data_IF_033667259616
#
_entry.id   IF_033667259616
#
_cell.length_a   1.000
_cell.length_b   1.000
_cell.length_c   1.000
_cell.angle_alpha   90.00
_cell.angle_beta   90.00
_cell.angle_gamma   90.00
#
_symmetry.space_group_name_H-M   'P 1'
#
loop_
_entity.id
_entity.type
_entity.pdbx_description
1 polymer ?
#
# COMPACT_ATOMS: atom_id res chain seq x y z
N UNK A 1 -6.95 -16.38 -3.02
CA UNK A 1 -5.75 -16.27 -2.71
C UNK A 1 -4.75 -14.75 -2.95
N UNK A 2 -4.79 -14.34 -1.92
CA UNK A 2 -4.21 -12.69 -1.70
C UNK A 2 -2.74 -13.18 -2.38
N UNK A 3 -2.19 -12.90 -3.87
CA UNK A 3 -1.14 -13.04 -4.19
C UNK A 3 0.12 -11.98 -3.30
N UNK A 4 0.68 -13.07 -3.00
CA UNK A 4 2.06 -11.87 -1.75
C UNK A 4 2.44 -11.32 -2.59
N UNK A 5 4.26 -10.96 -2.36
CA UNK A 5 5.00 -10.83 -2.91
C UNK A 5 6.05 -11.41 -4.05
N UNK A 6 5.97 -11.01 -5.18
CA UNK A 6 6.33 -11.42 -6.28
C UNK A 6 5.22 -12.20 -7.42
N UNK A 7 4.06 -12.33 -6.36
CA UNK A 7 3.05 -12.82 -7.46
C UNK A 7 1.86 -11.54 -7.83
N UNK A 8 1.79 -10.58 -7.09
CA UNK A 8 0.68 -9.63 -7.46
C UNK A 8 1.83 -8.48 -7.76
N UNK A 9 2.69 -8.35 -8.49
CA UNK A 9 3.49 -7.27 -8.85
C UNK A 9 2.35 -6.54 -9.36
N UNK A 10 2.72 -5.19 -8.85
CA UNK A 10 1.62 -3.95 -9.80
C UNK A 10 3.04 -3.58 -11.12
N UNK A 11 2.61 -3.72 -12.00
CA UNK A 11 3.36 -3.48 -13.17
C UNK A 11 3.87 -1.80 -13.05
N UNK A 12 4.08 -1.47 -12.47
CA UNK A 12 5.40 0.10 -12.80
C UNK A 12 5.73 0.12 -14.21
N UNK A 13 5.31 0.57 -15.32
CA UNK A 13 5.64 1.21 -16.12
C UNK A 13 6.23 2.46 -15.94
N UNK A 14 7.72 2.46 -15.38
CA UNK A 14 8.29 3.83 -14.75
C UNK A 14 8.13 5.09 -15.99
N UNK A 15 8.18 5.26 -17.61
CA UNK A 15 7.87 6.24 -18.22
C UNK A 15 7.37 5.16 -19.65
N UNK A 16 6.81 6.30 -20.46
CA UNK A 16 6.35 5.45 -22.21
C UNK A 16 7.48 5.33 -22.69
N UNK A 17 8.05 4.43 -23.10
CA UNK A 17 9.27 3.76 -24.24
C UNK A 17 9.78 5.20 -24.61
N UNK A 18 11.03 6.18 -24.29
CA UNK A 18 11.81 7.24 -24.72
C UNK A 18 13.03 6.14 -25.56
N UNK A 19 13.43 6.56 -26.00
CA UNK A 19 14.65 6.46 -26.88
C UNK A 19 15.90 5.88 -25.93
N UNK A 20 16.20 6.77 -25.09
CA UNK A 20 17.13 6.69 -24.17
C UNK A 20 17.15 6.13 -23.02
N UNK A 21 16.02 5.23 -22.56
CA UNK A 21 15.86 4.74 -21.20
C UNK A 21 15.36 2.82 -21.93
N UNK A 22 15.46 2.20 -22.78
CA UNK A 22 14.65 1.60 -23.63
C UNK A 22 15.15 0.77 -24.54
N UNK A 23 14.83 -0.78 -24.34
CA UNK A 23 15.60 -1.54 -25.49
C UNK A 23 15.50 -1.43 -27.09
N UNK A 24 15.97 -2.09 -27.89
CA UNK A 24 16.43 -1.66 -29.13
C UNK A 24 14.75 -1.78 -30.23
N UNK A 25 13.64 -2.17 -29.63
CA UNK A 25 12.79 -1.80 -30.34
C UNK A 25 11.75 -0.94 -29.63
N UNK A 26 12.11 0.31 -29.19
CA UNK A 26 11.45 1.35 -28.32
C UNK A 26 12.20 2.75 -29.98
N UNK A 27 11.46 2.62 -31.11
CA UNK A 27 11.49 3.79 -31.43
C UNK A 27 10.58 4.89 -32.17
N UNK A 28 9.61 5.08 -31.56
CA UNK A 28 8.65 5.86 -31.46
C UNK A 28 8.61 7.36 -30.55
N UNK A 29 8.69 8.24 -30.98
CA UNK A 29 8.66 9.83 -30.25
C UNK A 29 7.44 10.34 -29.78
N UNK A 30 7.03 11.05 -28.73
CA UNK A 30 5.83 11.50 -28.35
C UNK A 30 4.56 12.43 -29.49
N UNK A 31 4.00 12.27 -30.01
CA UNK A 31 3.57 12.94 -30.80
C UNK A 31 1.99 13.34 -30.14
N UNK A 32 1.93 14.56 -30.90
CA UNK A 32 0.61 15.51 -30.75
C UNK A 32 -0.72 15.03 -31.42
N UNK A 33 -0.72 14.21 -32.17
CA UNK A 33 -2.11 13.51 -32.45
C UNK A 33 -1.81 12.43 -31.72
N UNK A 34 -2.88 12.16 -30.53
CA UNK A 34 -3.31 11.23 -30.05
C UNK A 34 -3.27 9.36 -30.81
N UNK A 35 -3.54 9.63 -32.05
CA UNK A 35 -3.14 8.81 -33.26
C UNK A 35 -1.78 8.02 -33.09
N UNK A 36 -0.54 8.73 -33.20
CA UNK A 36 0.65 8.14 -33.19
C UNK A 36 1.76 8.38 -32.31
N UNK A 37 0.82 8.37 -31.07
CA UNK A 37 1.62 8.66 -29.81
C UNK A 37 2.00 7.24 -29.38
N UNK A 38 3.22 7.69 -28.53
CA UNK A 38 3.75 6.02 -27.56
C UNK A 38 2.62 5.78 -26.75
N UNK A 39 1.53 6.31 -26.50
CA UNK A 39 0.78 6.00 -25.18
C UNK A 39 -0.27 5.37 -25.94
N UNK A 40 -0.16 4.58 -27.27
CA UNK A 40 -1.33 3.58 -27.68
C UNK A 40 -1.01 2.40 -27.35
N UNK A 41 -1.63 1.41 -27.25
CA UNK A 41 -1.14 -0.14 -26.93
C UNK A 41 -2.54 -0.89 -27.49
N UNK A 42 -1.28 -1.70 -28.51
CA UNK A 42 -2.37 -2.94 -29.56
C UNK A 42 -2.89 -2.50 -30.75
N UNK A 43 -2.25 -1.50 -31.35
CA UNK A 43 -2.82 -0.71 -33.07
C UNK A 43 -1.38 -1.40 -33.75
N UNK A 44 -0.33 -1.32 -33.15
CA UNK A 44 1.25 -1.02 -34.21
C UNK A 44 2.14 -2.19 -33.89
N UNK A 45 1.53 -3.28 -32.73
CA UNK A 45 2.37 -4.34 -32.44
C UNK A 45 2.16 -5.52 -31.05
N UNK A 46 3.04 -6.10 -30.71
CA UNK A 46 2.65 -6.93 -29.75
C UNK A 46 2.66 -5.66 -28.77
N UNK A 47 1.39 -5.57 -27.62
CA UNK A 47 1.73 -5.17 -26.40
C UNK A 47 2.83 -5.30 -25.81
N UNK A 48 3.65 -4.96 -24.93
CA UNK A 48 4.95 -5.33 -24.19
C UNK A 48 3.99 -5.74 -22.85
N UNK A 49 4.40 -7.01 -22.68
CA UNK A 49 3.72 -7.76 -21.82
C UNK A 49 5.04 -7.93 -20.98
N UNK A 50 5.30 -7.26 -19.73
CA UNK A 50 6.31 -7.70 -18.84
C UNK A 50 7.17 -8.89 -18.79
N UNK A 51 8.02 -9.14 -18.66
CA UNK A 51 8.41 -10.74 -18.86
C UNK A 51 8.20 -11.36 -17.85
N UNK A 52 7.44 -13.00 -18.12
CA UNK A 52 6.98 -12.96 -16.99
C UNK A 52 8.26 -13.75 -15.62
N UNK A 53 7.60 -13.28 -14.57
CA UNK A 53 8.43 -13.77 -13.53
C UNK A 53 8.91 -14.92 -13.24
N UNK A 54 10.42 -14.85 -13.85
CA UNK A 54 11.54 -16.38 -13.79
C UNK A 54 10.48 -16.90 -12.10
N UNK A 55 11.72 -18.25 -12.70
CA UNK A 55 11.69 -18.87 -11.45
C UNK A 55 11.42 -18.75 -10.12
N UNK A 56 10.37 -18.44 -9.49
CA UNK A 56 11.15 -17.63 -8.01
C UNK A 56 11.33 -19.01 -6.95
N UNK A 57 12.51 -19.00 -6.46
CA UNK A 57 12.71 -19.73 -4.96
C UNK A 57 11.72 -19.30 -4.00
N UNK A 58 11.64 -20.40 -3.26
CA UNK A 58 10.87 -20.62 -1.60
C UNK A 58 11.33 -19.91 -1.17
N UNK A 59 11.69 -19.52 0.15
CA UNK A 59 10.84 -17.93 0.19
C UNK A 59 10.72 -16.78 -0.46
N UNK A 60 10.16 -16.40 -1.51
CA UNK A 60 10.29 -15.29 -2.45
C UNK A 60 11.37 -13.77 -1.60
N UNK A 61 12.29 -13.54 -2.02
CA UNK A 61 12.74 -12.61 -1.51
C UNK A 61 13.26 -11.27 -2.43
N UNK A 62 12.50 -10.27 -2.17
CA UNK A 62 12.54 -8.91 -3.06
C UNK A 62 13.80 -8.79 -3.27
N UNK A 63 14.60 -8.58 -4.25
CA UNK A 63 15.81 -8.37 -4.70
C UNK A 63 15.64 -6.62 -5.30
N UNK A 64 16.83 -6.06 -5.07
CA UNK A 64 17.19 -4.45 -5.75
C UNK A 64 16.68 -3.42 -5.11
N UNK A 65 17.03 -2.22 -5.45
CA UNK A 65 16.34 -0.90 -5.26
C UNK A 65 14.89 -0.92 -5.75
N UNK A 66 13.71 -0.25 -4.90
CA UNK A 66 12.51 -0.37 -5.58
C UNK A 66 11.80 -1.60 -5.18
N UNK A 67 12.31 -2.63 -5.65
CA UNK A 67 11.75 -3.78 -5.75
C UNK A 67 10.83 -4.06 -5.22
N UNK A 68 9.88 -3.46 -4.11
CA UNK A 68 8.57 -3.91 -3.89
C UNK A 68 8.19 -2.30 -3.14
N UNK A 69 6.77 -1.84 -3.03
CA UNK A 69 6.28 -0.81 -2.66
C UNK A 69 5.31 -1.29 -1.88
N UNK A 70 4.34 -2.03 -2.33
CA UNK A 70 3.29 -1.70 -1.44
C UNK A 70 2.87 -3.93 -1.20
N UNK A 71 3.06 -4.46 -0.13
CA UNK A 71 2.60 -5.94 -0.50
C UNK A 71 1.12 -6.19 0.80
N UNK A 72 0.50 -7.04 0.11
CA UNK A 72 -0.31 -7.73 0.95
C UNK A 72 -0.51 -9.04 1.74
N UNK A 73 -0.64 -9.54 2.93
CA UNK A 73 -0.61 -10.43 3.83
C UNK A 73 -1.64 -10.94 4.27
N UNK A 74 -2.16 -12.05 4.56
CA UNK A 74 -2.61 -12.89 5.13
C UNK A 74 -2.43 -12.77 6.44
N UNK A 75 -3.45 -12.47 7.55
CA UNK A 75 -2.71 -12.64 8.91
C UNK A 75 -2.99 -14.14 9.12
N UNK A 76 -1.60 -14.98 9.48
CA UNK A 76 -1.45 -16.38 9.80
C UNK A 76 -2.61 -16.91 10.91
N UNK A 77 -3.11 -15.94 12.03
CA UNK A 77 -3.68 -16.43 12.75
C UNK A 77 -5.44 -15.61 12.22
N UNK A 78 -5.82 -15.68 10.91
CA UNK A 78 -6.86 -15.32 9.90
C UNK A 78 -7.76 -16.27 10.58
N UNK A 79 -8.85 -15.45 10.87
CA UNK A 79 -10.40 -16.73 11.43
C UNK A 79 -11.20 -16.22 10.50
N UNK A 80 -12.53 -17.62 10.05
CA UNK A 80 -13.04 -17.31 9.00
C UNK A 80 -14.51 -16.48 9.94
N UNK A 81 -14.83 -15.53 9.49
CA UNK A 81 -15.94 -14.25 10.19
C UNK A 81 -17.57 -15.20 10.15
N UNK A 82 -17.89 -15.03 11.41
CA UNK A 82 -18.35 -15.79 11.46
C UNK A 82 -20.07 -15.27 11.84
N UNK A 83 -21.45 -15.25 11.73
CA UNK A 83 -22.94 -14.49 12.34
C UNK A 83 -23.56 -15.69 13.31
N UNK A 84 -23.97 -15.25 14.31
CA UNK A 84 -25.23 -16.09 14.60
C UNK A 84 -26.44 -15.22 14.66
N UNK A 85 -27.58 -15.55 14.70
CA UNK A 85 -28.85 -14.88 14.42
C UNK A 85 -30.01 -15.42 15.46
N UNK A 86 -30.25 -14.51 16.40
CA UNK A 86 -31.29 -14.98 17.03
C UNK A 86 -32.73 -14.23 16.39
N UNK A 87 -33.90 -15.34 16.33
CA UNK A 87 -34.98 -14.83 15.81
C UNK A 87 -36.28 -15.26 17.09
N UNK A 88 -36.74 -14.26 16.77
CA UNK A 88 -38.18 -14.46 17.86
C UNK A 88 -39.76 -13.62 17.28
N UNK A 89 -40.55 -14.94 16.99
CA UNK A 89 -41.57 -14.07 16.38
C UNK A 89 -42.67 -14.59 17.31
N UNK A 90 -43.86 -13.84 18.00
CA UNK A 90 -44.81 -13.94 18.61
C UNK A 90 -46.44 -13.78 17.36
N UNK A 91 -47.15 -14.70 16.96
CA UNK A 91 -47.91 -14.27 16.27
C UNK A 91 -49.43 -14.33 16.78
N UNK A 92 -50.55 -13.46 17.54
CA UNK A 92 -52.02 -13.34 17.52
C UNK A 92 -52.87 -13.16 16.86
N UNK A 93 -53.88 -13.73 17.11
CA UNK A 93 -55.22 -13.11 16.35
C UNK A 93 -56.07 -12.47 17.36
N UNK A 94 -56.49 -11.52 17.01
CA UNK A 94 -57.08 -10.44 17.89
C UNK A 94 -58.84 -10.04 17.20
N UNK A 95 -60.03 -9.94 18.04
CA UNK A 95 -61.05 -9.33 17.35
C UNK A 95 -61.30 -8.66 16.79
N UNK A 96 -62.14 -9.08 15.32
CA UNK A 96 -62.28 -7.72 14.58
C UNK A 96 -61.35 -8.31 13.32
N UNK A 97 -61.50 -9.36 12.99
CA UNK A 97 -60.44 -9.71 11.97
C UNK A 97 -59.26 -9.67 12.11
N UNK A 98 -58.61 -9.36 12.50
CA UNK A 98 -57.25 -8.34 13.25
C UNK A 98 -55.66 -9.50 13.72
N UNK A 99 -54.51 -9.33 12.79
CA UNK A 99 -53.65 -10.63 13.24
C UNK A 99 -52.53 -9.27 13.88
N UNK A 100 -51.84 -9.68 15.03
CA UNK A 100 -50.75 -9.14 15.53
C UNK A 100 -49.84 -9.98 15.45
N UNK A 101 -48.67 -9.18 15.01
CA UNK A 101 -47.52 -10.25 15.14
C UNK A 101 -46.39 -9.11 15.63
N UNK A 102 -45.40 -9.46 16.45
CA UNK A 102 -44.56 -8.86 16.78
C UNK A 102 -43.23 -9.64 16.47
N UNK A 103 -42.05 -9.19 15.92
CA UNK A 103 -40.78 -10.22 15.88
C UNK A 103 -39.70 -9.34 16.20
N UNK A 104 -38.62 -10.05 17.17
CA UNK A 104 -37.29 -9.64 17.08
C UNK A 104 -36.38 -10.52 16.26
N UNK A 105 -35.15 -9.85 15.72
CA UNK A 105 -33.85 -10.48 15.17
C UNK A 105 -32.61 -9.71 15.72
N UNK A 106 -32.06 -10.63 16.23
CA UNK A 106 -30.49 -10.33 16.77
C UNK A 106 -29.54 -11.11 16.18
N UNK A 107 -28.56 -10.20 15.58
CA UNK A 107 -27.36 -10.76 15.20
C UNK A 107 -26.30 -10.51 16.06
N UNK A 108 -25.14 -11.19 15.95
CA UNK A 108 -23.94 -11.19 16.85
C UNK A 108 -22.89 -11.75 15.85
N UNK A 109 -22.08 -10.62 15.06
CA UNK A 109 -20.77 -11.16 14.21
C UNK A 109 -19.62 -11.11 14.72
N UNK A 110 -19.01 -12.02 14.57
CA UNK A 110 -17.63 -12.47 15.13
C UNK A 110 -16.59 -12.61 13.97
N UNK A 111 -15.43 -12.31 14.39
CA UNK A 111 -14.13 -12.66 13.19
C UNK A 111 -14.42 -12.06 11.87
N UNK A 112 -15.32 -10.61 11.84
CA UNK A 112 -15.47 -10.24 10.44
C UNK A 112 -13.84 -9.76 10.16
N UNK A 113 -14.29 -9.74 8.72
CA UNK A 113 -12.96 -9.09 7.74
C UNK A 113 -12.87 -7.88 8.24
N UNK A 114 -11.60 -7.34 8.35
CA UNK A 114 -11.21 -6.30 8.80
C UNK A 114 -9.77 -6.11 7.39
N UNK A 115 -9.69 -5.18 7.05
CA UNK A 115 -8.29 -4.48 6.27
C UNK A 115 -7.51 -3.51 7.33
N UNK A 116 -6.44 -3.95 8.02
CA UNK A 116 -5.33 -3.38 8.49
C UNK A 116 -4.17 -2.70 7.29
N UNK A 117 -4.08 -1.50 7.34
CA UNK A 117 -2.94 -1.02 6.38
C UNK A 117 -1.47 0.14 7.22
N UNK A 118 -0.68 -1.10 7.25
CA UNK A 118 0.74 -0.50 8.19
C UNK A 118 1.11 0.42 7.43
N UNK A 119 0.82 0.92 6.31
CA UNK A 119 1.44 2.59 5.84
C UNK A 119 1.02 3.11 7.25
N UNK A 120 0.34 3.49 8.21
CA UNK A 120 0.29 4.28 9.34
C UNK A 120 1.75 4.52 9.86
N UNK A 121 2.30 4.78 9.50
CA UNK A 121 3.90 5.41 10.33
C UNK A 121 3.70 4.96 11.52
N UNK A 122 4.33 3.89 11.80
CA UNK A 122 4.42 3.73 13.23
C UNK A 122 4.85 4.67 14.22
N UNK A 123 4.38 5.78 14.76
CA UNK A 123 4.63 6.74 15.60
C UNK A 123 5.77 6.35 16.72
N UNK A 124 5.51 5.16 17.22
CA UNK A 124 5.93 4.26 18.51
C UNK A 124 7.14 3.38 17.74
N UNK A 125 7.23 3.62 16.44
CA UNK A 125 8.44 2.38 16.04
C UNK A 125 9.41 2.86 16.69
N UNK A 126 10.24 1.70 17.71
CA UNK A 126 11.91 2.24 17.91
C UNK A 126 12.79 1.62 17.41
N UNK A 127 13.76 2.52 16.51
CA UNK A 127 14.69 1.78 15.91
C UNK A 127 16.03 1.41 16.97
N UNK A 128 16.25 0.13 16.78
CA UNK A 128 16.80 -0.86 17.75
C UNK A 128 18.23 -0.06 17.74
N UNK A 129 19.38 0.41 16.97
CA UNK A 129 20.64 1.09 16.76
C UNK A 129 20.54 2.05 17.64
N UNK A 130 19.24 3.07 17.16
CA UNK A 130 19.73 4.22 17.37
C UNK A 130 19.07 4.49 19.05
N UNK A 131 17.88 3.77 19.40
CA UNK A 131 16.71 3.67 20.33
C UNK A 131 15.96 4.65 19.89
N UNK A 132 15.82 5.32 19.11
CA UNK A 132 14.91 6.76 19.23
C UNK A 132 13.43 5.89 18.59
N UNK A 133 12.26 6.73 19.16
CA UNK A 133 11.29 6.49 18.36
C UNK A 133 10.90 7.05 17.10
N UNK A 134 10.19 7.04 15.87
CA UNK A 134 9.57 7.77 14.56
C UNK A 134 8.95 9.11 15.69
N UNK A 135 8.05 9.43 16.63
CA UNK A 135 7.76 10.40 17.10
C UNK A 135 8.81 11.14 17.53
N UNK A 136 9.77 10.33 18.42
CA UNK A 136 10.85 11.41 18.74
C UNK A 136 11.47 12.14 17.84
N UNK A 137 12.14 11.20 16.68
CA UNK A 137 13.12 11.71 15.76
C UNK A 137 11.83 12.85 15.17
N UNK A 138 10.52 12.66 15.00
CA UNK A 138 9.98 13.56 13.44
C UNK A 138 10.05 14.67 14.84
N UNK A 139 9.50 14.60 15.94
CA UNK A 139 9.23 15.88 16.66
C UNK A 139 11.13 16.91 16.82
N UNK A 140 12.04 16.30 16.58
CA UNK A 140 13.43 16.94 17.16
C UNK A 140 13.81 17.57 16.01
N UNK A 141 13.14 16.61 14.46
CA UNK A 141 13.33 17.07 13.39
C UNK A 141 12.56 18.40 13.17
N UNK A 142 11.34 18.41 13.50
CA UNK A 142 10.28 19.75 13.60
C UNK A 142 10.53 20.43 14.60
N UNK A 143 10.95 20.55 15.45
CA UNK A 143 11.98 21.55 16.48
C UNK A 143 12.90 22.31 15.87
N UNK A 144 13.73 21.98 14.91
CA UNK A 144 14.68 22.74 14.21
C UNK A 144 14.01 23.82 13.05
N UNK A 145 13.25 22.60 12.55
CA UNK A 145 12.28 23.62 11.47
C UNK A 145 11.75 24.42 11.91
N UNK A 146 11.47 24.27 12.50
CA UNK A 146 10.32 25.63 13.71
C UNK A 146 11.41 26.64 14.49
N UNK A 147 12.89 26.02 14.36
CA UNK A 147 13.65 27.17 15.12
C UNK A 147 14.55 27.85 13.68
N UNK A 148 14.13 27.51 12.55
CA UNK A 148 14.26 28.25 11.19
C UNK A 148 15.69 27.35 10.59
N UNK A 149 16.13 26.31 11.05
CA UNK A 149 17.43 25.30 10.52
C UNK A 149 16.28 24.27 9.86
N UNK A 150 16.48 24.43 8.51
CA UNK A 150 16.40 23.86 7.37
C UNK A 150 17.18 22.56 7.11
N UNK A 151 16.78 21.57 6.49
CA UNK A 151 18.13 20.19 6.09
C UNK A 151 18.99 20.98 5.23
N UNK A 152 18.52 21.61 4.35
CA UNK A 152 19.08 22.35 3.49
C UNK A 152 19.37 23.79 3.09
N UNK A 153 20.54 24.25 3.01
CA UNK A 153 20.64 25.72 2.15
C UNK A 153 21.09 25.64 1.18
N UNK A 154 20.35 26.38 0.19
CA UNK A 154 21.23 26.46 -1.43
C UNK A 154 21.57 25.05 -2.18
N UNK A 155 20.21 23.66 -1.95
CA UNK A 155 21.42 22.92 -2.16
C UNK A 155 21.73 22.26 -1.74
N UNK A 156 22.80 22.58 -0.44
CA UNK A 156 23.59 21.91 -0.15
C UNK A 156 23.69 21.57 1.60
N UNK A 157 23.46 20.67 2.28
CA UNK A 157 23.57 20.27 3.37
C UNK A 157 23.52 21.52 4.62
N UNK A 158 22.40 21.49 5.30
CA UNK A 158 22.97 22.56 6.26
C UNK A 158 23.76 22.33 7.49
N UNK A 159 25.13 22.31 7.58
CA UNK A 159 25.93 22.19 8.88
C UNK A 159 25.35 22.60 10.51
N UNK A 160 24.34 23.20 10.95
CA UNK A 160 23.23 23.49 11.47
C UNK A 160 22.31 22.33 11.85
N UNK A 161 21.80 21.52 11.16
CA UNK A 161 21.11 20.82 11.12
C UNK A 161 21.54 19.35 11.36
N UNK A 162 20.71 18.70 12.90
CA UNK A 162 20.99 18.17 13.35
C UNK A 162 20.14 16.38 12.93
N UNK A 163 20.84 16.07 11.93
CA UNK A 163 20.11 15.00 11.34
C UNK A 163 19.98 13.49 12.69
N UNK A 164 18.87 13.05 11.93
CA UNK A 164 18.34 11.90 13.14
C UNK A 164 18.10 10.60 13.05
N UNK A 165 19.39 9.97 13.47
CA UNK A 165 19.90 8.50 13.04
C UNK A 165 18.24 8.12 12.96
N UNK A 166 17.20 7.89 13.21
CA UNK A 166 16.33 7.10 13.11
C UNK A 166 16.08 6.83 11.46
N UNK A 167 16.15 8.38 10.96
CA UNK A 167 15.93 8.35 9.50
C UNK A 167 16.72 7.51 9.07
N UNK A 168 18.34 8.06 9.13
CA UNK A 168 19.60 7.46 8.70
C UNK A 168 19.39 5.52 8.66
N UNK A 169 19.02 5.57 9.26
CA UNK A 169 19.17 4.10 9.64
C UNK A 169 17.80 3.31 9.27
N UNK A 170 16.60 3.64 8.71
CA UNK A 170 15.21 3.37 8.79
C UNK A 170 14.90 3.63 7.54
N UNK A 171 15.51 4.65 6.61
CA UNK A 171 15.46 5.54 5.30
C UNK A 171 16.57 6.09 4.71
N UNK A 172 17.62 4.72 4.28
CA UNK A 172 18.73 5.31 3.99
C UNK A 172 18.59 5.47 2.49
N UNK A 173 19.02 7.14 2.09
CA UNK A 173 19.09 7.08 0.70
C UNK A 173 17.76 8.29 0.55
N UNK A 174 17.27 7.98 1.19
CA UNK A 174 15.86 9.59 1.37
C UNK A 174 16.30 10.88 1.56
#
# INVERSE_FOLDING_TARGET
PMLGVGFAQTLSISAPCIPSIAPTNCTQAIKSDAGASVFRVGVDGSIPTPAPLGKQQIPVVPQGFLAEFLSFADDPDFKVGRNQMVDFTIQREMRGNMLLEVGFIGRYARDLLNNVNFNSSPIMFKDKVSGQTFAQAYDAMSAQVRAGITPFIKGNPNPAFQVQQWFENLLPGF
#
